data_IF_667405069492
#
_entry.id   IF_667405069492
#
_cell.length_a   1.000
_cell.length_b   1.000
_cell.length_c   1.000
_cell.angle_alpha   90.00
_cell.angle_beta   90.00
_cell.angle_gamma   90.00
#
_symmetry.space_group_name_H-M   'P 1'
#
loop_
_entity.id
_entity.type
_entity.pdbx_description
1 polymer ?
2 non-polymer ?
3 water ?
#
# COMPACT_ATOMS: atom_id res chain seq x y z
N UNK A 21 -6.65 -31.08 5.88
CA UNK A 21 -5.52 -30.12 5.97
C UNK A 21 -5.80 -29.11 7.06
N UNK A 22 -4.72 -28.63 7.67
CA UNK A 22 -4.77 -27.52 8.61
C UNK A 22 -4.86 -26.22 7.83
N UNK A 23 -6.08 -25.67 7.75
CA UNK A 23 -6.29 -24.26 7.45
C UNK A 23 -6.77 -23.50 8.70
N UNK A 24 -6.21 -23.92 9.82
CA UNK A 24 -6.22 -23.16 11.06
C UNK A 24 -5.24 -21.99 10.89
N UNK A 25 -4.28 -22.14 9.99
CA UNK A 25 -3.29 -21.09 9.78
C UNK A 25 -3.89 -19.82 9.17
N UNK A 26 -4.99 -19.94 8.42
CA UNK A 26 -5.72 -18.76 7.93
C UNK A 26 -6.59 -18.17 9.01
N UNK A 27 -7.17 -19.02 9.84
CA UNK A 27 -8.09 -18.59 10.88
C UNK A 27 -7.39 -17.76 11.96
N UNK A 28 -6.10 -18.02 12.16
CA UNK A 28 -5.31 -17.30 13.14
C UNK A 28 -4.97 -15.90 12.61
N UNK A 29 -4.63 -15.80 11.33
CA UNK A 29 -4.34 -14.50 10.71
C UNK A 29 -5.54 -13.57 10.66
N UNK A 30 -6.75 -14.13 10.64
CA UNK A 30 -7.98 -13.36 10.52
C UNK A 30 -8.28 -12.66 11.83
N UNK A 31 -7.73 -13.19 12.91
CA UNK A 31 -7.88 -12.57 14.20
C UNK A 31 -6.65 -11.72 14.56
N UNK A 32 -5.70 -11.56 13.63
CA UNK A 32 -4.46 -10.82 13.91
C UNK A 32 -4.52 -9.42 13.28
N UNK A 33 -4.59 -8.38 14.12
CA UNK A 33 -4.82 -7.02 13.62
C UNK A 33 -3.61 -6.46 12.88
N UNK A 34 -3.85 -5.85 11.73
CA UNK A 34 -2.80 -5.31 10.89
C UNK A 34 -3.13 -3.90 10.39
N UNK A 35 -2.12 -3.04 10.38
CA UNK A 35 -2.26 -1.72 9.79
C UNK A 35 -2.38 -1.81 8.27
N UNK A 36 -3.15 -0.88 7.70
CA UNK A 36 -3.40 -0.83 6.28
C UNK A 36 -2.92 0.50 5.69
N UNK A 37 -2.60 0.44 4.42
CA UNK A 37 -2.13 1.57 3.63
C UNK A 37 -2.47 1.27 2.17
N UNK A 38 -2.31 2.28 1.32
CA UNK A 38 -2.54 2.11 -0.12
C UNK A 38 -1.26 2.50 -0.82
N UNK A 39 -0.69 1.57 -1.57
CA UNK A 39 0.54 1.86 -2.30
C UNK A 39 0.17 2.14 -3.74
N UNK A 40 0.68 3.24 -4.29
CA UNK A 40 0.44 3.56 -5.68
C UNK A 40 1.74 3.61 -6.44
N UNK A 41 1.61 3.50 -7.75
CA UNK A 41 2.68 3.85 -8.66
C UNK A 41 2.14 4.32 -10.02
N UNK A 42 3.03 4.89 -10.82
CA UNK A 42 2.78 5.19 -12.21
C UNK A 42 3.52 4.13 -12.97
N UNK A 43 2.76 3.26 -13.63
CA UNK A 43 3.28 2.09 -14.30
C UNK A 43 3.17 2.31 -15.81
N UNK A 44 4.21 2.88 -16.40
CA UNK A 44 4.27 3.17 -17.83
C UNK A 44 3.05 3.98 -18.24
N UNK A 45 2.75 5.03 -17.48
CA UNK A 45 1.58 5.86 -17.71
C UNK A 45 0.28 5.42 -17.05
N UNK A 46 0.14 4.13 -16.75
CA UNK A 46 -1.04 3.60 -16.04
C UNK A 46 -0.94 3.83 -14.53
N UNK A 47 -1.90 4.57 -14.00
CA UNK A 47 -1.99 4.82 -12.58
C UNK A 47 -2.62 3.61 -11.90
N UNK A 48 -1.88 3.01 -10.98
CA UNK A 48 -2.35 1.84 -10.23
C UNK A 48 -2.09 2.03 -8.76
N UNK A 49 -2.94 1.41 -7.95
CA UNK A 49 -2.75 1.36 -6.52
C UNK A 49 -3.41 0.14 -5.93
N UNK A 50 -3.08 -0.20 -4.70
CA UNK A 50 -3.78 -1.27 -4.02
C UNK A 50 -3.69 -1.14 -2.52
N UNK A 51 -4.76 -1.58 -1.86
CA UNK A 51 -4.80 -1.71 -0.42
C UNK A 51 -3.85 -2.83 -0.03
N UNK A 52 -2.99 -2.57 0.94
CA UNK A 52 -2.08 -3.59 1.47
C UNK A 52 -2.17 -3.62 2.99
N UNK A 53 -2.02 -4.81 3.56
CA UNK A 53 -1.90 -4.98 5.00
C UNK A 53 -0.53 -5.61 5.39
N UNK A 54 0.44 -5.46 4.49
CA UNK A 54 1.79 -6.02 4.66
C UNK A 54 2.88 -4.94 4.65
N UNK A 55 2.47 -3.67 4.70
CA UNK A 55 3.41 -2.56 4.80
C UNK A 55 4.07 -2.48 6.18
N UNK A 56 5.38 -2.28 6.17
CA UNK A 56 6.13 -2.10 7.39
C UNK A 56 7.47 -1.42 7.11
N UNK A 57 8.08 -0.94 8.18
CA UNK A 57 9.46 -0.48 8.15
C UNK A 57 10.41 -1.69 8.21
N UNK A 58 11.37 -1.72 7.30
CA UNK A 58 12.32 -2.82 7.21
C UNK A 58 13.69 -2.45 7.77
N UNK A 59 14.08 -1.19 7.63
CA UNK A 59 15.43 -0.75 7.97
C UNK A 59 15.46 0.75 8.13
N UNK A 60 16.29 1.23 9.06
CA UNK A 60 16.36 2.66 9.38
C UNK A 60 17.60 3.32 8.75
N UNK A 61 18.69 2.55 8.66
CA UNK A 61 19.90 3.00 7.99
C UNK A 61 20.43 1.86 7.12
N UNK A 62 20.21 1.92 5.80
CA UNK A 62 19.42 2.96 5.13
C UNK A 62 17.90 2.80 5.38
N UNK A 63 17.13 3.88 5.23
CA UNK A 63 15.69 3.86 5.48
C UNK A 63 14.93 3.14 4.37
N UNK A 64 14.67 1.85 4.57
CA UNK A 64 13.89 1.02 3.66
C UNK A 64 12.51 0.67 4.26
N UNK A 65 11.49 0.67 3.41
CA UNK A 65 10.15 0.21 3.78
C UNK A 65 9.81 -0.90 2.83
N UNK A 66 8.84 -1.71 3.18
CA UNK A 66 8.46 -2.79 2.30
C UNK A 66 7.00 -3.18 2.42
N UNK A 67 6.55 -3.93 1.42
CA UNK A 67 5.26 -4.58 1.44
C UNK A 67 5.34 -5.86 0.62
N UNK A 68 4.33 -6.70 0.77
CA UNK A 68 4.28 -7.99 0.10
C UNK A 68 3.23 -7.94 -1.03
N UNK A 69 3.63 -8.39 -2.23
CA UNK A 69 2.79 -8.38 -3.42
C UNK A 69 2.48 -9.80 -3.87
N UNK A 70 1.20 -10.06 -4.05
CA UNK A 70 0.69 -11.36 -4.49
C UNK A 70 1.07 -11.62 -5.95
N UNK A 71 1.88 -12.65 -6.21
CA UNK A 71 2.36 -12.96 -7.58
C UNK A 71 1.29 -13.65 -8.45
N UNK A 72 0.42 -14.45 -7.82
CA UNK A 72 -0.64 -15.19 -8.52
C UNK A 72 -1.59 -14.22 -9.20
N UNK A 73 -1.94 -13.17 -8.46
CA UNK A 73 -2.80 -12.09 -8.94
C UNK A 73 -2.06 -11.09 -9.81
N UNK A 74 -0.74 -11.21 -9.91
CA UNK A 74 0.04 -10.26 -10.68
C UNK A 74 0.24 -8.89 -10.05
N UNK A 75 0.03 -8.80 -8.73
CA UNK A 75 0.20 -7.54 -8.00
C UNK A 75 1.64 -7.06 -7.92
N UNK A 76 2.57 -7.99 -8.11
CA UNK A 76 4.00 -7.68 -8.06
C UNK A 76 4.52 -6.92 -9.29
N UNK A 77 3.97 -7.24 -10.45
CA UNK A 77 4.50 -6.76 -11.73
C UNK A 77 4.59 -5.22 -11.82
N UNK A 78 3.52 -4.49 -11.52
CA UNK A 78 3.59 -3.02 -11.59
C UNK A 78 4.79 -2.42 -10.86
N UNK A 79 5.09 -2.92 -9.66
CA UNK A 79 6.13 -2.33 -8.81
C UNK A 79 7.53 -2.79 -9.22
N UNK A 80 7.65 -4.03 -9.69
CA UNK A 80 8.90 -4.49 -10.31
C UNK A 80 9.33 -3.71 -11.57
N UNK A 81 8.40 -3.02 -12.24
CA UNK A 81 8.69 -2.34 -13.51
C UNK A 81 8.64 -0.81 -13.40
N UNK A 82 8.59 -0.30 -12.19
CA UNK A 82 8.59 1.14 -12.01
C UNK A 82 9.73 1.48 -11.07
N UNK A 83 10.10 2.75 -11.08
CA UNK A 83 11.26 3.23 -10.36
C UNK A 83 10.85 3.72 -8.99
N UNK A 84 9.64 4.26 -8.89
CA UNK A 84 9.10 4.75 -7.63
C UNK A 84 7.76 4.11 -7.23
N UNK A 85 7.38 4.40 -5.98
CA UNK A 85 6.06 4.08 -5.44
C UNK A 85 5.80 4.94 -4.22
N UNK A 86 4.53 5.23 -3.99
CA UNK A 86 4.11 6.04 -2.88
C UNK A 86 3.27 5.18 -1.94
N UNK A 87 3.47 5.37 -0.64
CA UNK A 87 2.66 4.75 0.40
C UNK A 87 1.77 5.82 0.93
N UNK A 88 0.48 5.60 0.81
CA UNK A 88 -0.52 6.55 1.25
C UNK A 88 -1.16 6.03 2.54
N UNK A 89 -1.17 6.88 3.56
CA UNK A 89 -1.77 6.59 4.85
C UNK A 89 -3.04 7.41 4.95
N UNK A 90 -4.17 6.74 5.16
CA UNK A 90 -5.45 7.42 5.20
C UNK A 90 -6.36 6.81 6.24
N UNK A 91 -7.41 7.55 6.60
CA UNK A 91 -8.41 7.06 7.57
C UNK A 91 -9.82 6.96 7.01
N UNK A 92 -9.94 6.95 5.68
CA UNK A 92 -11.22 6.82 5.00
C UNK A 92 -11.41 5.39 4.52
N UNK A 93 -12.26 4.64 5.22
CA UNK A 93 -12.54 3.24 4.89
C UNK A 93 -12.90 3.04 3.44
N UNK A 94 -13.63 4.00 2.88
CA UNK A 94 -14.13 3.88 1.52
C UNK A 94 -12.99 3.74 0.49
N UNK A 95 -11.87 4.41 0.75
CA UNK A 95 -10.71 4.34 -0.13
C UNK A 95 -10.07 2.96 -0.11
N UNK A 96 -10.03 2.34 1.06
CA UNK A 96 -9.47 1.01 1.16
C UNK A 96 -10.31 0.05 0.32
N UNK A 97 -11.61 0.26 0.33
CA UNK A 97 -12.50 -0.58 -0.46
C UNK A 97 -12.34 -0.32 -1.93
N UNK A 98 -12.08 0.92 -2.33
CA UNK A 98 -11.91 1.25 -3.75
C UNK A 98 -10.67 0.56 -4.28
N UNK A 99 -9.61 0.57 -3.48
CA UNK A 99 -8.32 0.06 -3.92
C UNK A 99 -8.12 -1.41 -3.57
N UNK A 100 -9.21 -2.08 -3.19
CA UNK A 100 -9.28 -3.55 -3.13
C UNK A 100 -10.39 -4.16 -4.02
N UNK A 101 -11.46 -3.42 -4.33
CA UNK A 101 -12.67 -4.03 -4.92
C UNK A 101 -13.08 -3.52 -6.30
N UNK A 102 -12.75 -2.28 -6.62
CA UNK A 102 -13.18 -1.70 -7.88
C UNK A 102 -12.26 -2.12 -9.01
N UNK A 103 -12.79 -2.26 -10.23
CA UNK A 103 -11.92 -2.60 -11.37
C UNK A 103 -10.80 -1.56 -11.50
N UNK A 104 -9.63 -2.03 -11.89
CA UNK A 104 -8.43 -1.22 -11.93
C UNK A 104 -8.59 0.07 -12.76
N UNK A 105 -9.37 0.02 -13.84
CA UNK A 105 -9.53 1.19 -14.71
C UNK A 105 -10.46 2.26 -14.14
N UNK A 106 -11.18 1.93 -13.08
CA UNK A 106 -12.16 2.83 -12.48
C UNK A 106 -11.63 3.56 -11.22
N UNK A 107 -10.55 3.06 -10.63
CA UNK A 107 -10.06 3.58 -9.33
C UNK A 107 -9.74 5.08 -9.27
N UNK A 108 -9.01 5.58 -10.26
CA UNK A 108 -8.56 6.97 -10.26
C UNK A 108 -9.55 7.98 -10.88
N UNK A 109 -10.70 7.50 -11.35
CA UNK A 109 -11.80 8.38 -11.77
C UNK A 109 -12.59 8.89 -10.56
N UNK A 110 -12.65 8.06 -9.53
CA UNK A 110 -13.55 8.30 -8.41
C UNK A 110 -12.95 9.11 -7.28
N UNK A 111 -11.64 9.28 -7.26
CA UNK A 111 -11.02 10.01 -6.16
C UNK A 111 -10.14 11.14 -6.65
N UNK A 112 -9.84 12.05 -5.73
CA UNK A 112 -8.94 13.16 -5.97
C UNK A 112 -7.50 12.72 -5.68
N UNK A 113 -6.60 13.04 -6.59
CA UNK A 113 -5.20 12.72 -6.44
C UNK A 113 -4.35 13.83 -7.05
N UNK A 114 -3.12 13.97 -6.60
CA UNK A 114 -2.15 14.82 -7.29
C UNK A 114 -1.00 13.95 -7.74
N UNK A 115 -0.22 14.43 -8.70
CA UNK A 115 0.94 13.67 -9.16
C UNK A 115 2.10 14.04 -8.25
N UNK A 116 3.00 13.08 -8.05
CA UNK A 116 4.11 13.21 -7.13
C UNK A 116 5.34 12.74 -7.86
N UNK A 117 6.28 12.18 -7.11
CA UNK A 117 7.57 11.82 -7.68
C UNK A 117 7.38 10.75 -8.75
N UNK A 118 7.91 11.01 -9.95
CA UNK A 118 7.87 10.06 -11.04
C UNK A 118 6.48 9.83 -11.63
N UNK A 119 5.58 10.78 -11.42
CA UNK A 119 4.20 10.64 -11.82
C UNK A 119 3.29 9.88 -10.86
N UNK A 120 3.87 9.29 -9.80
CA UNK A 120 3.10 8.48 -8.85
C UNK A 120 1.98 9.29 -8.23
N UNK A 121 0.78 8.73 -8.13
CA UNK A 121 -0.33 9.44 -7.49
C UNK A 121 -0.30 9.44 -5.96
N UNK A 122 -0.54 10.61 -5.39
CA UNK A 122 -0.74 10.81 -3.98
C UNK A 122 -2.21 11.06 -3.77
N UNK A 123 -2.82 10.32 -2.87
CA UNK A 123 -4.22 10.47 -2.60
C UNK A 123 -4.43 11.72 -1.76
N UNK A 124 -5.45 12.49 -2.12
CA UNK A 124 -5.75 13.77 -1.51
C UNK A 124 -6.23 13.56 -0.08
N UNK A 125 -6.97 12.48 0.12
CA UNK A 125 -7.52 12.14 1.43
C UNK A 125 -6.51 11.45 2.36
N UNK A 126 -5.23 11.46 2.01
CA UNK A 126 -4.20 10.92 2.88
C UNK A 126 -3.90 11.92 3.97
N UNK A 127 -3.60 11.42 5.16
CA UNK A 127 -3.07 12.25 6.24
C UNK A 127 -1.55 12.24 6.25
N UNK A 128 -0.95 11.31 5.52
CA UNK A 128 0.50 11.25 5.38
C UNK A 128 0.84 10.38 4.20
N UNK A 129 2.02 10.57 3.64
CA UNK A 129 2.53 9.64 2.66
C UNK A 129 4.04 9.58 2.71
N UNK A 130 4.58 8.54 2.12
CA UNK A 130 6.00 8.38 1.96
C UNK A 130 6.26 8.11 0.48
N UNK A 131 7.18 8.85 -0.12
CA UNK A 131 7.62 8.57 -1.47
C UNK A 131 8.89 7.77 -1.36
N UNK A 132 9.05 6.79 -2.23
CA UNK A 132 10.13 5.84 -2.14
C UNK A 132 10.57 5.38 -3.52
N UNK A 133 11.81 4.93 -3.60
CA UNK A 133 12.43 4.49 -4.83
C UNK A 133 12.63 3.00 -4.72
N UNK A 134 12.24 2.25 -5.74
CA UNK A 134 12.42 0.82 -5.69
C UNK A 134 13.90 0.50 -5.44
N UNK A 135 14.15 -0.47 -4.57
CA UNK A 135 15.49 -0.78 -4.07
C UNK A 135 15.86 -2.23 -4.35
N UNK A 136 14.89 -3.13 -4.23
CA UNK A 136 15.09 -4.56 -4.47
C UNK A 136 13.72 -5.25 -4.49
N UNK A 137 13.64 -6.45 -5.06
CA UNK A 137 12.46 -7.31 -4.94
C UNK A 137 12.91 -8.75 -4.75
N UNK A 138 12.11 -9.56 -4.07
CA UNK A 138 12.51 -10.92 -3.71
C UNK A 138 11.31 -11.84 -3.73
N UNK A 139 11.36 -12.87 -4.56
CA UNK A 139 10.23 -13.80 -4.68
C UNK A 139 10.37 -14.88 -3.64
N UNK A 140 9.40 -14.95 -2.74
CA UNK A 140 9.37 -16.02 -1.76
C UNK A 140 7.98 -16.63 -1.77
N UNK A 141 7.90 -17.90 -2.16
CA UNK A 141 6.62 -18.58 -2.27
C UNK A 141 5.76 -17.82 -3.25
N UNK A 142 4.48 -17.62 -2.92
CA UNK A 142 3.56 -16.94 -3.83
C UNK A 142 3.51 -15.40 -3.70
N UNK A 143 4.47 -14.80 -3.00
CA UNK A 143 4.55 -13.33 -2.90
C UNK A 143 5.95 -12.83 -3.24
N UNK A 144 6.07 -11.55 -3.58
CA UNK A 144 7.36 -10.88 -3.61
C UNK A 144 7.39 -9.80 -2.56
N UNK A 145 8.55 -9.63 -1.96
CA UNK A 145 8.78 -8.56 -1.04
C UNK A 145 9.31 -7.43 -1.89
N UNK A 146 8.61 -6.30 -1.83
CA UNK A 146 9.02 -5.11 -2.53
C UNK A 146 9.55 -4.12 -1.52
N UNK A 147 10.81 -3.78 -1.71
CA UNK A 147 11.55 -2.92 -0.81
C UNK A 147 11.73 -1.62 -1.56
N UNK A 148 11.45 -0.51 -0.91
CA UNK A 148 11.80 0.78 -1.44
C UNK A 148 12.63 1.61 -0.48
N UNK A 149 13.57 2.37 -1.04
CA UNK A 149 14.35 3.34 -0.31
C UNK A 149 13.56 4.63 -0.14
N UNK A 150 13.31 5.02 1.10
CA UNK A 150 12.57 6.24 1.37
C UNK A 150 13.35 7.45 0.85
N UNK A 151 12.65 8.39 0.21
CA UNK A 151 13.28 9.63 -0.22
C UNK A 151 12.57 10.87 0.32
N UNK A 152 11.27 10.79 0.58
CA UNK A 152 10.63 11.79 1.45
C UNK A 152 9.42 11.23 2.16
N UNK A 153 8.86 12.05 3.04
CA UNK A 153 7.57 11.80 3.64
C UNK A 153 7.09 13.05 4.32
N UNK A 154 5.78 13.29 4.30
CA UNK A 154 5.21 14.49 4.92
C UNK A 154 4.00 14.13 5.73
N UNK A 155 3.84 14.81 6.86
CA UNK A 155 2.63 14.70 7.65
C UNK A 155 1.80 15.93 7.29
N UNK A 156 0.60 15.68 6.77
CA UNK A 156 -0.22 16.71 6.13
C UNK A 156 -1.33 17.14 7.06
N UNK A 157 -2.18 16.19 7.42
CA UNK A 157 -3.22 16.39 8.42
C UNK A 157 -2.69 15.90 9.77
N UNK A 158 -2.93 16.66 10.84
CA UNK A 158 -2.38 16.33 12.16
C UNK A 158 -3.37 15.48 12.96
N UNK A 159 -4.67 15.74 12.77
CA UNK A 159 -5.74 15.06 13.50
C UNK A 159 -6.41 13.98 12.64
N UNK A 160 -6.12 12.72 12.96
CA UNK A 160 -6.68 11.58 12.23
C UNK A 160 -6.97 10.37 13.13
N UNK A 161 -7.69 9.42 12.55
CA UNK A 161 -8.09 8.21 13.23
C UNK A 161 -7.49 6.99 12.52
N UNK A 162 -6.39 6.45 13.04
CA UNK A 162 -5.71 5.33 12.38
C UNK A 162 -6.56 4.08 12.45
N UNK A 163 -6.52 3.29 11.39
CA UNK A 163 -7.37 2.12 11.26
C UNK A 163 -6.56 0.82 11.18
N UNK A 164 -7.16 -0.25 11.68
CA UNK A 164 -6.59 -1.58 11.51
C UNK A 164 -7.58 -2.56 10.92
N UNK A 165 -7.03 -3.43 10.09
CA UNK A 165 -7.76 -4.49 9.45
C UNK A 165 -7.69 -5.76 10.30
N UNK A 166 -8.85 -6.33 10.56
CA UNK A 166 -8.98 -7.61 11.21
C UNK A 166 -10.31 -8.24 10.81
N UNK A 167 -10.27 -9.48 10.35
CA UNK A 167 -11.49 -10.24 10.13
C UNK A 167 -12.40 -9.60 9.07
N UNK A 168 -11.79 -9.13 7.98
CA UNK A 168 -12.49 -8.47 6.86
C UNK A 168 -13.09 -7.10 7.17
N UNK A 169 -12.69 -6.52 8.29
CA UNK A 169 -13.26 -5.30 8.82
C UNK A 169 -12.18 -4.30 9.23
N UNK A 170 -12.59 -3.06 9.40
CA UNK A 170 -11.72 -1.98 9.82
C UNK A 170 -12.22 -1.45 11.16
N UNK A 171 -11.30 -1.28 12.09
CA UNK A 171 -11.62 -0.85 13.43
C UNK A 171 -10.87 0.43 13.75
N UNK A 172 -11.52 1.33 14.47
CA UNK A 172 -10.86 2.49 15.07
C UNK A 172 -10.05 1.96 16.25
N UNK A 173 -9.14 2.76 16.79
CA UNK A 173 -8.36 2.34 17.96
C UNK A 173 -8.96 2.78 19.32
N UNK A 174 -9.13 1.82 20.23
CA UNK A 174 -9.54 2.11 21.60
C UNK A 174 -8.32 2.43 22.46
X LIG B 1 -2.70 -7.68 -2.20
X LIG B 1 -1.33 -7.82 -2.14
X LIG B 1 -0.73 -8.17 -3.14
X LIG B 1 -0.62 -7.58 -0.97
X LIG B 1 -1.30 -7.18 0.17
X LIG B 1 -0.67 -6.76 1.15
X LIG B 1 -2.68 -7.05 0.12
X LIG B 1 -3.36 -6.64 1.26
X LIG B 1 -4.72 -6.48 1.19
X LIG B 1 -5.41 -6.13 2.34
X LIG B 1 -6.76 -5.88 2.32
X LIG B 1 -7.32 -5.09 3.47
X LIG B 1 -7.50 -6.15 1.18
X LIG B 1 -9.01 -6.22 1.25
X LIG B 1 -6.85 -6.55 0.01
X LIG B 1 -5.44 -6.73 0.01
X LIG B 1 -4.74 -7.13 -1.14
X LIG B 1 -3.38 -7.29 -1.07
X LIG B 1 -5.42 -7.35 -2.46
X LIG B 1 -5.28 -6.11 -3.34
X LIG B 1 -5.89 -4.98 -2.75
X LIG B 1 -5.85 -6.37 -4.72
X LIG B 1 -5.47 -7.63 -5.20
X LIG B 1 -5.36 -5.30 -5.67
X LIG B 1 -6.09 -4.13 -5.35
X LIG B 1 -5.56 -5.66 -7.14
X LIG B 1 -6.95 -5.81 -7.30
X LIG B 1 -7.67 -7.04 -8.06
X LIG B 1 -7.38 -6.87 -9.52
X LIG B 1 -9.17 -6.88 -7.79
X LIG B 1 -7.22 -8.42 -7.54
#
# INVERSE_FOLDING_TARGET
>A
MGSSHHHHHHSSGLVPRGSHMAEVIKSIMRKFPLGVAIVTTNWKGELVGMTVNTFNSLSLNPPLVSFFADRMKGNDIPYKESKYFVVNFTDNEELFNIFALKPVKERFREIKYKEGIGGCPILYDSYAYIEAKLYDTIDVGDHSIIVGEVIDGYQIRDNFTPLVYMNRKYYKLSSL
>B hetero
1 FMN N1 C2 O2 N3 C4 O4 C4A N5 C5A C6 C7 C7M C8 C8M C9 C9A N10 C10 C1' C2' O2' C3' O3' C4' O4' C5' O5' P O1P O2P O3P
#
